data_IF_470009762235
#
_entry.id   IF_470009762235
#
_cell.length_a   1.000
_cell.length_b   1.000
_cell.length_c   1.000
_cell.angle_alpha   90.00
_cell.angle_beta   90.00
_cell.angle_gamma   90.00
#
_symmetry.space_group_name_H-M   'P 1'
#
loop_
_entity.id
_entity.type
_entity.pdbx_description
1 polymer ?
#
# COMPACT_ATOMS: atom_id res chain seq x y z
N UNK A 1 11.61 -29.68 -6.77
CA UNK A 1 10.29 -30.46 -7.14
C UNK A 1 9.78 -30.44 -5.60
N UNK A 2 9.19 -29.62 -4.91
CA UNK A 2 9.07 -29.18 -3.69
C UNK A 2 7.30 -29.91 -3.49
N UNK A 3 7.05 -31.35 -2.89
CA UNK A 3 5.95 -32.31 -2.58
C UNK A 3 4.47 -31.47 -2.32
N UNK A 4 4.00 -31.44 -3.25
CA UNK A 4 2.68 -30.87 -3.01
C UNK A 4 2.45 -31.17 -1.22
N UNK A 5 2.01 -30.40 -0.50
CA UNK A 5 1.67 -30.91 0.91
C UNK A 5 -0.05 -30.61 0.76
N UNK A 6 -0.55 -31.76 0.23
CA UNK A 6 -1.74 -31.91 0.56
C UNK A 6 -1.85 -32.90 2.25
N UNK A 7 -1.55 -32.15 3.10
CA UNK A 7 -2.37 -32.96 4.27
C UNK A 7 -3.59 -32.34 4.51
N UNK A 8 -4.45 -33.12 4.67
CA UNK A 8 -6.39 -32.55 4.90
C UNK A 8 -6.44 -31.69 5.96
N UNK A 9 -7.02 -30.55 5.39
CA UNK A 9 -6.80 -29.59 6.93
C UNK A 9 -7.33 -30.11 7.73
N UNK A 10 -6.93 -29.54 8.91
CA UNK A 10 -7.27 -29.95 10.55
C UNK A 10 -7.98 -29.04 10.79
N UNK A 11 -8.23 -28.06 10.09
CA UNK A 11 -9.08 -27.13 10.81
C UNK A 11 -10.61 -27.65 10.22
N UNK A 12 -11.44 -27.05 11.23
CA UNK A 12 -13.13 -27.29 11.59
C UNK A 12 -13.36 -26.23 11.06
N UNK A 13 -14.15 -26.35 9.60
CA UNK A 13 -14.68 -25.19 8.54
C UNK A 13 -15.55 -24.46 9.15
N UNK A 14 -16.71 -25.36 9.58
CA UNK A 14 -18.01 -25.21 10.26
C UNK A 14 -17.95 -24.50 11.90
N UNK A 15 -16.69 -24.73 12.65
CA UNK A 15 -16.12 -23.93 13.97
C UNK A 15 -15.60 -22.45 13.39
N UNK A 16 -15.08 -22.26 12.34
CA UNK A 16 -14.69 -21.35 11.98
C UNK A 16 -14.94 -19.99 11.12
N UNK A 17 -16.21 -21.20 10.42
CA UNK A 17 -17.37 -19.91 10.14
C UNK A 17 -18.41 -18.99 11.05
N UNK A 18 -18.41 -20.12 12.56
CA UNK A 18 -19.28 -19.50 13.83
C UNK A 18 -18.41 -18.63 14.18
N UNK A 19 -17.15 -18.98 14.24
CA UNK A 19 -16.24 -17.96 15.18
C UNK A 19 -16.50 -16.19 14.42
N UNK A 20 -15.99 -16.41 12.93
CA UNK A 20 -16.21 -15.82 11.91
C UNK A 20 -17.37 -14.87 11.98
N UNK A 21 -18.11 -15.27 11.81
CA UNK A 21 -19.92 -14.45 12.04
C UNK A 21 -19.83 -13.76 13.10
N UNK A 22 -19.33 -14.24 14.91
CA UNK A 22 -19.54 -13.53 15.96
C UNK A 22 -18.46 -12.27 15.75
N UNK A 23 -17.32 -12.68 15.07
CA UNK A 23 -16.37 -11.43 15.23
C UNK A 23 -16.66 -10.57 14.61
N UNK A 24 -17.50 -10.63 13.27
CA UNK A 24 -18.66 -9.33 12.44
C UNK A 24 -18.94 -8.85 12.94
N UNK A 25 -19.84 -9.80 13.85
CA UNK A 25 -21.08 -9.16 14.77
C UNK A 25 -20.53 -8.21 15.68
N UNK A 26 -19.28 -8.76 16.48
CA UNK A 26 -18.61 -7.89 17.11
C UNK A 26 -18.45 -6.57 16.63
N UNK A 27 -17.30 -6.92 15.61
CA UNK A 27 -16.80 -5.38 14.76
C UNK A 27 -18.16 -4.77 14.49
N UNK A 28 -19.26 -5.09 13.79
CA UNK A 28 -20.16 -4.47 13.57
C UNK A 28 -20.95 -3.20 15.09
N UNK A 29 -21.19 -3.88 15.63
CA UNK A 29 -21.16 -3.06 17.06
C UNK A 29 -20.22 -2.30 17.97
N UNK A 30 -18.91 -2.68 17.44
CA UNK A 30 -17.96 -1.97 18.20
C UNK A 30 -17.76 -0.23 17.15
N UNK A 31 -17.92 -0.43 15.88
CA UNK A 31 -17.44 0.54 14.54
C UNK A 31 -18.65 1.10 14.13
N UNK A 32 -19.62 1.58 14.88
CA UNK A 32 -21.09 1.68 14.41
C UNK A 32 -21.03 3.15 13.43
N UNK A 33 -20.01 4.28 13.50
CA UNK A 33 -19.41 5.14 13.03
C UNK A 33 -18.74 4.81 11.33
N UNK A 34 -17.84 4.05 12.01
CA UNK A 34 -17.05 3.50 10.66
C UNK A 34 -18.10 2.92 9.54
N UNK A 35 -19.42 2.40 10.46
CA UNK A 35 -20.08 1.44 9.12
C UNK A 35 -21.52 2.59 8.48
N UNK A 36 -21.58 3.37 9.38
CA UNK A 36 -22.33 5.13 8.77
C UNK A 36 -21.64 5.71 7.58
N UNK A 37 -19.75 5.61 8.03
CA UNK A 37 -19.20 6.86 7.19
C UNK A 37 -18.85 6.06 5.62
N UNK A 38 -18.66 4.40 5.95
CA UNK A 38 -18.37 3.07 4.55
C UNK A 38 -20.19 3.50 3.63
N UNK A 39 -21.39 3.42 4.40
CA UNK A 39 -22.56 3.37 3.49
C UNK A 39 -22.70 4.48 2.89
N UNK A 40 -22.16 5.81 3.62
CA UNK A 40 -22.16 7.18 2.90
C UNK A 40 -20.78 6.96 1.76
N UNK A 41 -19.97 6.74 1.98
CA UNK A 41 -18.63 6.79 1.44
C UNK A 41 -18.94 5.80 -0.37
N UNK A 42 -20.35 4.97 -0.50
CA UNK A 42 -20.47 4.59 -1.62
C UNK A 42 -21.57 5.07 -2.38
N UNK A 43 -22.03 6.40 -1.97
CA UNK A 43 -22.40 7.13 -2.90
C UNK A 43 -21.62 8.08 -4.04
N UNK A 44 -20.30 8.09 -3.54
CA UNK A 44 -18.97 8.65 -4.36
C UNK A 44 -17.82 7.63 -4.90
N UNK A 45 -17.33 6.86 -3.81
CA UNK A 45 -16.28 6.38 -3.99
C UNK A 45 -16.98 4.77 -4.27
N UNK A 46 -16.12 4.04 -5.22
CA UNK A 46 -16.35 2.54 -6.11
C UNK A 46 -15.71 1.59 -4.38
N UNK A 47 -17.07 0.68 -4.34
CA UNK A 47 -17.05 -0.04 -3.42
C UNK A 47 -16.80 0.67 -1.91
N UNK A 48 -17.20 2.35 -1.94
CA UNK A 48 -16.97 3.18 -0.66
C UNK A 48 -15.84 3.12 -0.07
N UNK A 49 -14.57 2.82 -0.91
CA UNK A 49 -13.04 3.31 -0.36
C UNK A 49 -12.36 4.55 -1.29
N UNK A 50 -11.26 4.98 -0.89
CA UNK A 50 -10.63 5.47 -1.73
C UNK A 50 -9.74 5.07 -3.02
N UNK A 51 -9.39 3.27 -2.51
CA UNK A 51 -8.40 2.95 -3.33
C UNK A 51 -9.08 1.55 -3.43
N UNK A 52 -9.30 1.04 -3.82
CA UNK A 52 -9.96 -0.62 -4.57
C UNK A 52 -9.48 -1.39 -4.19
N UNK A 53 -8.23 -1.76 -3.22
CA UNK A 53 -7.22 -2.45 -2.60
C UNK A 53 -7.72 -2.50 -1.07
N UNK A 54 -8.61 -2.00 -0.90
CA UNK A 54 -9.08 -1.14 0.74
C UNK A 54 -10.17 -2.11 1.27
N UNK A 55 -10.74 -2.69 -0.26
CA UNK A 55 -11.80 -3.89 0.25
C UNK A 55 -11.72 -5.19 0.62
N UNK A 56 -10.34 -5.54 0.48
CA UNK A 56 -9.58 -6.72 1.00
C UNK A 56 -9.17 -6.35 2.16
N UNK A 57 -9.27 -5.55 3.20
CA UNK A 57 -9.42 -5.41 4.80
C UNK A 57 -10.31 -6.70 5.18
N UNK A 58 -9.71 -7.29 6.42
CA UNK A 58 -10.32 -8.30 6.96
C UNK A 58 -11.93 -7.35 7.92
N UNK A 59 -13.31 -7.87 7.90
CA UNK A 59 -14.27 -7.44 8.32
C UNK A 59 -15.33 -6.77 7.00
N UNK A 60 -16.31 -6.25 7.65
CA UNK A 60 -18.04 -5.92 7.09
C UNK A 60 -17.32 -4.65 5.93
N UNK A 61 -16.72 -4.17 6.62
CA UNK A 61 -16.08 -2.48 6.04
C UNK A 61 -14.97 -1.90 6.69
N UNK A 62 -13.78 -1.17 6.35
CA UNK A 62 -12.80 -0.54 6.59
C UNK A 62 -12.59 0.31 7.72
N UNK A 63 -11.85 0.47 8.60
CA UNK A 63 -11.64 1.09 9.55
C UNK A 63 -11.75 2.64 9.18
N UNK A 64 -12.18 3.64 9.92
CA UNK A 64 -12.22 5.19 9.56
C UNK A 64 -11.29 5.75 10.35
N UNK A 65 -10.14 6.26 10.06
CA UNK A 65 -9.18 6.54 10.97
C UNK A 65 -9.63 8.12 11.63
N UNK A 66 -9.68 9.06 12.82
CA UNK A 66 -9.37 9.73 12.90
C UNK A 66 -8.16 10.45 12.96
N UNK A 67 -7.42 10.00 13.90
CA UNK A 67 -6.01 10.25 14.18
C UNK A 67 -5.07 9.20 14.07
N UNK A 68 -3.93 9.53 14.19
CA UNK A 68 -2.66 8.71 14.56
C UNK A 68 -1.36 9.59 14.87
N UNK A 69 -0.45 8.89 15.32
CA UNK A 69 0.77 9.77 16.44
C UNK A 69 1.71 8.41 17.02
N UNK A 70 2.88 8.44 16.38
CA UNK A 70 3.52 7.95 17.03
C UNK A 70 3.33 6.16 16.17
N UNK A 71 3.06 4.73 16.72
CA UNK A 71 2.83 3.71 16.21
C UNK A 71 1.18 3.76 16.66
N UNK A 72 0.58 4.59 16.73
CA UNK A 72 -1.05 3.94 17.10
C UNK A 72 -1.80 5.05 16.02
N UNK A 73 -2.78 4.50 15.80
CA UNK A 73 -3.88 5.00 15.66
C UNK A 73 -5.00 5.26 15.90
N UNK A 74 -6.24 6.17 16.36
CA UNK A 74 -7.46 6.32 16.28
C UNK A 74 -8.52 6.52 15.87
N UNK A 75 -9.46 5.60 15.55
CA UNK A 75 -10.70 5.18 14.10
C UNK A 75 -11.51 6.56 15.00
N UNK A 76 -12.52 6.36 14.18
CA UNK A 76 -13.79 7.52 14.23
C UNK A 76 -14.67 7.17 15.73
N UNK A 77 -14.49 6.08 15.89
CA UNK A 77 -15.57 5.58 16.70
C UNK A 77 -14.48 5.23 18.13
N UNK A 78 -13.11 5.59 18.28
CA UNK A 78 -12.72 6.39 19.57
C UNK A 78 -12.07 4.77 19.77
N UNK A 79 -11.52 3.82 19.41
CA UNK A 79 -10.74 3.15 19.52
C UNK A 79 -9.43 3.05 18.88
N UNK A 80 -8.30 2.91 19.93
CA UNK A 80 -6.82 2.87 19.55
C UNK A 80 -6.29 1.86 19.52
N UNK A 81 -4.99 1.85 18.48
CA UNK A 81 -4.83 0.35 18.03
C UNK A 81 -3.50 0.70 17.50
N UNK A 82 -3.00 -0.30 18.27
CA UNK A 82 -1.41 -0.12 17.52
C UNK A 82 -0.82 -0.69 15.96
N UNK A 83 -0.48 0.68 15.70
CA UNK A 83 -0.24 0.22 13.78
C UNK A 83 0.93 -0.35 13.36
N UNK A 84 0.34 -1.76 13.23
CA UNK A 84 1.69 -2.53 12.71
C UNK A 84 1.70 -2.44 10.95
N UNK A 85 1.21 -2.03 10.23
CA UNK A 85 0.97 -1.68 8.97
C UNK A 85 1.71 -0.48 8.78
N UNK A 86 1.99 0.51 9.32
CA UNK A 86 2.53 2.10 9.33
C UNK A 86 2.53 2.55 7.67
N UNK A 87 1.13 2.52 7.52
CA UNK A 87 1.20 3.09 6.08
C UNK A 87 2.12 2.24 4.93
N UNK A 88 1.92 1.01 5.19
CA UNK A 88 3.03 0.37 3.90
C UNK A 88 4.44 0.89 3.90
N UNK A 89 5.08 0.96 4.98
CA UNK A 89 6.62 1.85 4.92
C UNK A 89 6.19 3.40 5.20
N UNK A 90 5.25 3.99 4.70
CA UNK A 90 5.35 5.92 4.60
C UNK A 90 5.65 6.34 5.99
N UNK A 91 5.08 5.44 7.14
CA UNK A 91 4.93 6.11 8.45
C UNK A 91 6.12 4.93 9.42
N UNK A 92 7.19 4.73 8.92
CA UNK A 92 8.30 3.46 9.43
C UNK A 92 9.13 4.87 10.50
N UNK A 93 9.01 5.74 10.84
CA UNK A 93 9.74 7.20 11.51
C UNK A 93 8.40 6.93 12.59
N UNK A 94 7.40 6.14 12.56
CA UNK A 94 5.68 6.86 13.42
C UNK A 94 5.09 7.92 12.44
N UNK A 95 3.72 8.09 12.74
CA UNK A 95 2.84 8.78 12.35
C UNK A 95 3.17 10.32 13.17
N UNK A 96 3.09 11.29 12.24
CA UNK A 96 3.39 12.77 12.86
C UNK A 96 4.70 13.10 13.41
N UNK A 97 5.37 12.40 12.97
CA UNK A 97 6.73 13.42 13.39
C UNK A 97 6.94 14.82 13.67
N UNK A 98 7.41 15.08 15.05
CA UNK A 98 7.43 16.80 14.97
C UNK A 98 8.53 17.91 14.12
N UNK A 99 8.89 17.00 14.04
CA UNK A 99 10.59 18.07 12.78
C UNK A 99 9.80 18.06 10.99
N UNK A 100 8.98 16.92 11.30
CA UNK A 100 8.53 16.79 9.86
C UNK A 100 7.52 17.44 9.62
N UNK A 101 6.43 17.43 10.36
CA UNK A 101 5.06 18.78 10.61
C UNK A 101 5.97 20.01 10.44
N UNK A 102 6.80 20.09 11.67
CA UNK A 102 6.79 21.54 11.07
C UNK A 102 7.85 21.85 9.99
N UNK A 103 8.55 21.26 9.65
CA UNK A 103 8.98 21.84 8.23
C UNK A 103 7.77 21.38 7.04
N UNK A 104 6.92 20.99 6.91
CA UNK A 104 5.79 20.67 5.53
C UNK A 104 5.13 22.12 6.49
N UNK A 105 4.68 22.72 7.54
CA UNK A 105 3.63 23.64 7.75
C UNK A 105 4.96 24.93 7.21
N UNK A 106 5.99 25.19 7.20
CA UNK A 106 6.84 25.65 6.78
C UNK A 106 6.93 26.14 5.27
N UNK A 107 7.26 25.17 4.95
CA UNK A 107 7.08 24.78 3.30
C UNK A 107 6.05 25.12 3.00
N UNK A 108 4.20 24.50 3.67
CA UNK A 108 3.33 24.83 2.79
C UNK A 108 2.86 26.53 2.76
N UNK A 109 3.17 27.47 3.44
CA UNK A 109 3.18 28.85 3.51
C UNK A 109 3.83 29.48 2.69
N UNK A 110 4.98 28.65 1.66
CA UNK A 110 5.90 29.34 0.71
C UNK A 110 5.31 28.81 -0.45
N UNK A 111 4.30 27.91 -0.64
CA UNK A 111 3.52 26.88 -1.79
C UNK A 111 4.84 26.19 -1.74
N UNK A 112 3.71 24.90 -2.26
CA UNK A 112 4.29 23.37 -2.75
C UNK A 112 4.06 22.94 -3.83
N UNK A 113 3.28 23.58 -5.53
CA UNK A 113 3.01 23.11 -6.34
C UNK A 113 4.30 24.00 -7.43
N UNK A 114 4.92 23.69 -7.53
CA UNK A 114 5.78 24.52 -8.73
C UNK A 114 6.60 23.75 -9.69
N UNK A 115 6.71 24.17 -10.51
CA UNK A 115 6.97 23.86 -12.30
C UNK A 115 8.70 23.83 -12.49
N UNK A 116 8.57 24.56 -11.07
CA UNK A 116 10.66 24.40 -11.04
C UNK A 116 11.26 24.14 -9.71
N UNK A 117 12.44 23.79 -10.01
CA UNK A 117 13.19 22.87 -8.72
C UNK A 117 13.38 23.82 -7.62
N UNK A 118 13.47 22.94 -6.29
CA UNK A 118 13.78 24.27 -5.21
C UNK A 118 15.03 23.67 -4.49
N UNK A 119 15.56 24.27 -3.45
CA UNK A 119 17.04 23.75 -2.49
C UNK A 119 16.73 22.27 -2.08
N UNK A 120 15.33 22.50 -1.69
CA UNK A 120 15.24 20.73 -1.19
C UNK A 120 15.33 19.65 -1.45
N UNK A 121 15.20 19.81 -3.54
CA UNK A 121 15.62 18.59 -3.92
C UNK A 121 16.40 18.37 -4.07
N UNK A 122 18.16 19.34 -4.06
CA UNK A 122 18.95 19.19 -4.35
C UNK A 122 19.61 18.58 -2.73
N UNK A 123 19.43 19.07 -1.71
CA UNK A 123 19.42 18.39 -0.52
C UNK A 123 18.90 17.07 0.09
N UNK A 124 17.62 16.89 -0.91
CA UNK A 124 17.34 15.02 -1.01
C UNK A 124 18.15 14.52 -1.84
N UNK A 125 18.92 15.43 -2.80
CA UNK A 125 19.75 14.15 -3.59
C UNK A 125 21.09 13.89 -2.63
N UNK A 126 21.61 15.22 -2.19
CA UNK A 126 22.58 15.27 -1.68
C UNK A 126 22.49 13.90 -0.75
N UNK A 127 21.46 14.12 0.18
CA UNK A 127 21.71 12.98 1.75
C UNK A 127 21.63 11.65 1.09
N UNK A 128 20.76 11.35 -0.07
CA UNK A 128 20.53 10.30 -0.54
C UNK A 128 22.26 9.51 -1.00
N UNK A 129 22.61 10.63 -1.93
CA UNK A 129 23.57 10.31 -2.23
C UNK A 129 25.00 9.81 -1.03
N UNK A 130 24.96 10.31 0.16
CA UNK A 130 25.47 10.14 1.34
C UNK A 130 25.40 8.54 2.03
N UNK A 131 24.14 8.27 1.56
CA UNK A 131 23.45 7.03 2.27
C UNK A 131 23.87 5.87 1.58
N UNK A 132 23.21 6.25 0.11
CA UNK A 132 23.68 5.10 -0.92
C UNK A 132 24.88 5.07 -1.70
N UNK A 133 25.32 5.92 -2.01
CA UNK A 133 26.60 6.06 -2.61
C UNK A 133 26.31 6.19 -3.89
N UNK A 134 25.17 6.24 -4.68
CA UNK A 134 25.13 6.16 -5.62
C UNK A 134 24.98 7.93 -5.92
N UNK A 135 25.61 8.56 -7.29
CA UNK A 135 25.82 9.70 -7.67
C UNK A 135 24.54 10.53 -8.37
N UNK A 136 23.84 9.82 -8.70
CA UNK A 136 22.26 10.67 -9.08
C UNK A 136 21.19 10.46 -8.86
N UNK A 137 20.40 10.91 -8.73
CA UNK A 137 18.95 10.66 -8.30
C UNK A 137 17.78 11.58 -9.07
N UNK A 138 16.58 10.62 -9.20
CA UNK A 138 15.45 10.94 -9.93
C UNK A 138 14.33 10.94 -9.38
N UNK A 139 13.77 11.72 -8.89
CA UNK A 139 12.70 11.48 -8.19
C UNK A 139 10.66 11.55 -9.02
N UNK A 140 10.30 10.60 -7.87
CA UNK A 140 9.09 10.33 -8.35
C UNK A 140 7.96 10.52 -7.48
N UNK A 141 6.74 10.77 -7.76
CA UNK A 141 5.61 10.76 -7.29
C UNK A 141 4.78 9.37 -6.23
N UNK A 142 5.57 8.49 -7.00
CA UNK A 142 5.01 6.92 -6.42
C UNK A 142 6.05 6.06 -6.62
N UNK A 143 6.15 4.92 -6.44
CA UNK A 143 7.04 3.87 -6.34
C UNK A 143 6.84 2.82 -7.86
N UNK A 144 5.51 2.87 -8.20
CA UNK A 144 4.94 2.96 -9.64
C UNK A 144 5.47 3.39 -10.66
N UNK A 145 5.69 4.51 -10.70
CA UNK A 145 6.03 5.56 -11.68
C UNK A 145 7.67 5.49 -11.15
N UNK A 146 8.30 5.25 -10.46
CA UNK A 146 10.14 4.87 -10.62
C UNK A 146 10.31 3.83 -11.03
N UNK A 147 9.33 2.42 -10.63
CA UNK A 147 9.52 1.28 -11.49
C UNK A 147 9.56 1.26 -12.89
N UNK A 148 8.44 1.71 -13.53
CA UNK A 148 7.86 1.86 -14.45
C UNK A 148 8.97 2.57 -15.53
N UNK A 149 9.90 3.99 -14.59
CA UNK A 149 10.75 4.91 -15.42
C UNK A 149 12.13 3.92 -15.56
N UNK A 150 12.56 2.80 -14.54
CA UNK A 150 13.48 2.08 -13.96
C UNK A 150 13.09 0.73 -15.78
N UNK A 151 12.33 0.51 -15.40
CA UNK A 151 12.08 -0.73 -16.44
C UNK A 151 12.27 0.05 -17.84
N UNK A 152 11.66 1.01 -18.21
CA UNK A 152 11.93 1.89 -19.44
C UNK A 152 13.21 1.99 -19.79
N UNK A 153 13.99 2.75 -18.88
CA UNK A 153 15.48 2.92 -18.78
C UNK A 153 16.18 1.76 -19.37
N UNK A 154 16.29 0.48 -18.58
CA UNK A 154 16.76 -0.50 -18.78
C UNK A 154 16.89 -1.01 -19.89
N UNK A 155 15.25 -0.94 -20.92
CA UNK A 155 15.19 -1.79 -21.73
C UNK A 155 15.67 -0.92 -22.82
N UNK A 156 15.71 0.72 -22.46
CA UNK A 156 16.67 1.39 -23.52
C UNK A 156 17.99 1.09 -23.84
N UNK A 157 18.38 0.87 -22.69
CA UNK A 157 20.27 0.92 -22.35
C UNK A 157 20.48 -0.93 -22.71
N UNK A 158 19.78 -1.41 -22.59
CA UNK A 158 20.55 -2.95 -22.53
C UNK A 158 19.59 -3.43 -24.32
N UNK A 159 18.61 -2.93 -24.55
CA UNK A 159 17.77 -3.60 -25.78
C UNK A 159 16.86 -4.71 -25.24
N UNK A 160 16.82 -4.98 -24.55
CA UNK A 160 16.22 -6.02 -23.53
C UNK A 160 15.24 -5.99 -23.44
N UNK A 161 13.86 -6.77 -23.80
CA UNK A 161 12.89 -6.81 -23.85
C UNK A 161 12.16 -7.36 -22.18
N UNK A 162 12.39 -8.02 -21.97
CA UNK A 162 11.84 -9.42 -20.55
C UNK A 162 12.43 -8.43 -19.64
N UNK A 163 11.26 -8.31 -18.19
CA UNK A 163 11.54 -8.55 -17.11
C UNK A 163 11.52 -9.80 -16.56
N UNK A 164 12.45 -10.05 -15.67
CA UNK A 164 12.34 -11.22 -14.11
C UNK A 164 11.43 -11.12 -13.14
N UNK A 165 10.32 -11.47 -12.93
CA UNK A 165 9.38 -10.83 -11.40
C UNK A 165 9.40 -12.52 -10.56
N UNK A 166 8.99 -12.22 -9.22
CA UNK A 166 9.02 -13.41 -8.13
C UNK A 166 7.78 -13.51 -8.34
N UNK A 167 6.53 -14.78 -7.96
CA UNK A 167 5.55 -15.20 -7.42
C UNK A 167 5.11 -14.09 -6.27
N UNK A 168 3.70 -13.76 -5.95
CA UNK A 168 3.60 -12.80 -5.09
C UNK A 168 4.56 -11.61 -3.99
N UNK A 169 5.47 -11.01 -5.80
CA UNK A 169 5.56 -10.10 -5.59
C UNK A 169 4.73 -8.94 -5.46
N UNK A 170 4.91 -7.40 -5.08
CA UNK A 170 4.51 -6.32 -5.16
C UNK A 170 5.69 -5.41 -5.87
N UNK A 171 5.36 -4.57 -6.89
CA UNK A 171 6.24 -3.73 -7.71
C UNK A 171 5.50 -2.24 -7.80
N UNK A 172 4.02 -1.62 -6.91
CA UNK A 172 3.13 -1.06 -7.93
C UNK A 172 2.59 -1.36 -8.75
N UNK A 173 1.74 -0.47 -9.00
CA UNK A 173 0.55 -0.86 -10.41
C UNK A 173 1.76 -0.85 -11.80
N UNK A 174 2.76 -1.56 -11.74
CA UNK A 174 3.24 -1.18 -13.42
C UNK A 174 2.67 -3.06 -13.99
N UNK A 175 2.23 -3.14 -15.12
CA UNK A 175 1.53 -4.03 -15.48
C UNK A 175 3.15 -4.63 -15.86
N UNK A 176 4.03 -4.77 -16.88
CA UNK A 176 5.37 -5.77 -16.98
C UNK A 176 5.35 -6.31 -15.57
N UNK A 177 4.90 -5.84 -14.56
CA UNK A 177 5.78 -7.07 -13.49
C UNK A 177 4.32 -8.10 -13.07
N UNK A 178 3.09 -7.71 -13.60
CA UNK A 178 1.78 -8.76 -13.05
C UNK A 178 1.83 -10.04 -14.17
N UNK A 179 2.30 -10.20 -13.47
CA UNK A 179 2.93 -11.91 -14.12
C UNK A 179 3.11 -13.12 -12.96
N UNK A 180 2.19 -14.07 -12.79
CA UNK A 180 2.67 -15.49 -12.03
C UNK A 180 2.30 -16.71 -12.76
N UNK A 181 2.62 -17.87 -12.98
CA UNK A 181 2.88 -19.05 -13.40
C UNK A 181 1.11 -19.77 -12.77
N UNK A 182 0.52 -20.33 -14.14
CA UNK A 182 -0.32 -21.11 -13.72
C UNK A 182 -0.36 -22.78 -13.35
N UNK A 183 -1.41 -23.67 -13.11
CA UNK A 183 -0.93 -25.00 -12.69
C UNK A 183 0.16 -25.98 -13.75
N UNK A 184 0.26 -25.25 -14.90
CA UNK A 184 0.79 -26.17 -16.03
C UNK A 184 2.59 -25.35 -16.15
N UNK A 185 2.68 -24.72 -14.96
CA UNK A 185 3.79 -24.03 -15.28
C UNK A 185 4.18 -22.63 -16.41
N UNK A 186 3.04 -22.30 -16.77
CA UNK A 186 3.34 -20.82 -17.71
C UNK A 186 2.74 -19.74 -17.08
N UNK A 187 3.63 -18.79 -17.85
CA UNK A 187 3.86 -17.71 -17.53
C UNK A 187 2.06 -16.73 -18.06
N UNK A 188 1.30 -16.73 -16.95
CA UNK A 188 -0.09 -15.95 -17.33
C UNK A 188 0.01 -14.90 -16.49
N UNK A 189 -0.97 -13.52 -17.32
CA UNK A 189 -1.00 -12.25 -16.21
C UNK A 189 -1.93 -12.42 -14.60
N UNK A 190 -1.17 -12.21 -13.64
CA UNK A 190 -1.52 -12.35 -12.50
C UNK A 190 -2.49 -11.03 -12.09
N UNK A 191 -3.38 -11.55 -11.18
CA UNK A 191 -4.74 -10.40 -10.47
C UNK A 191 -4.10 -9.36 -9.64
N UNK A 192 -4.43 -8.03 -10.46
CA UNK A 192 -4.39 -7.21 -10.23
C UNK A 192 -5.10 -6.36 -9.37
N UNK A 193 -5.23 -5.69 -8.46
CA UNK A 193 -6.19 -5.38 -7.74
C UNK A 193 -7.08 -4.54 -8.64
N UNK A 194 -7.05 -3.87 -9.42
CA UNK A 194 -7.81 -3.45 -10.28
C UNK A 194 -8.49 -4.09 -11.42
N UNK A 195 -7.90 -5.25 -11.85
CA UNK A 195 -8.42 -6.16 -12.73
C UNK A 195 -7.15 -6.78 -13.29
N UNK A 196 -7.20 -7.42 -14.31
CA UNK A 196 -5.98 -8.21 -14.79
C UNK A 196 -5.34 -6.95 -15.71
N UNK A 197 -4.18 -6.96 -16.13
CA UNK A 197 -2.78 -5.97 -17.03
C UNK A 197 -3.05 -5.72 -18.27
#
# INVERSE_FOLDING_TARGET
MLPAMNAPSTVDRDRLGRLMAAEIERFARAHPRSGALHERAKASLLDGVPMNWMVRWAGPYPLFVDQAAGAHFTCVDGHEYVDFCLGDTGAMAGHGPAPTIAAVERQMRRGITHMLPTEDAIAAGEELTRRFGLPLWQFTMTATDANRFAIRLARHITGRSKVVVHDHNYHGSVDETFATRDATGRVVAADASIGPP
#
